data_IF_865457327808
#
_entry.id   IF_865457327808
#
_cell.length_a   1.000
_cell.length_b   1.000
_cell.length_c   1.000
_cell.angle_alpha   90.00
_cell.angle_beta   90.00
_cell.angle_gamma   90.00
#
_symmetry.space_group_name_H-M   'P 1'
#
loop_
_entity.id
_entity.type
_entity.pdbx_description
1 polymer ?
#
# COMPACT_ATOMS: atom_id res chain seq x y z
N UNK A 1 -0.36 7.81 17.84
CA UNK A 1 -1.00 6.39 17.06
C UNK A 1 -0.82 7.00 15.53
N UNK A 2 -0.15 5.48 14.98
CA UNK A 2 -0.53 5.62 13.16
C UNK A 2 -1.74 4.77 12.72
N UNK A 3 -2.48 4.94 12.28
CA UNK A 3 -3.55 4.52 11.46
C UNK A 3 -3.09 3.17 11.16
N UNK A 4 -3.87 1.96 11.23
CA UNK A 4 -3.49 0.58 10.37
C UNK A 4 -4.47 1.18 8.82
N UNK A 5 -3.86 0.87 7.99
CA UNK A 5 -4.60 0.95 6.76
C UNK A 5 -4.72 0.00 5.27
N UNK A 6 -5.61 -0.56 5.78
CA UNK A 6 -5.36 -1.76 4.27
C UNK A 6 -5.78 -1.39 2.94
N UNK A 7 -4.70 -2.27 2.51
CA UNK A 7 -4.68 -1.84 0.66
C UNK A 7 -5.36 -2.96 0.04
N UNK A 8 -5.78 -2.92 -0.28
CA UNK A 8 -6.77 -4.47 -1.42
C UNK A 8 -5.73 -4.05 -2.59
N UNK A 9 -4.95 -5.23 -2.90
CA UNK A 9 -3.87 -5.82 -4.56
C UNK A 9 -4.85 -5.30 -5.50
N UNK A 10 -6.02 -5.80 -5.23
CA UNK A 10 -7.12 -5.55 -6.89
C UNK A 10 -6.92 -7.09 -7.73
N UNK A 11 -7.26 -6.61 -8.80
CA UNK A 11 -7.41 -7.70 -10.07
C UNK A 11 -5.63 -7.40 -10.24
N UNK A 12 -4.93 -9.24 -9.93
CA UNK A 12 -3.92 -9.21 -10.91
C UNK A 12 -3.41 -9.45 -11.82
N UNK A 13 -4.47 -9.21 -12.89
CA UNK A 13 -4.23 -8.66 -14.01
C UNK A 13 -4.02 -7.34 -14.26
N UNK A 14 -4.37 -6.22 -13.43
CA UNK A 14 -4.20 -5.02 -13.89
C UNK A 14 -3.12 -4.37 -12.90
N UNK A 15 -2.51 -3.30 -12.94
CA UNK A 15 -1.53 -2.80 -12.79
C UNK A 15 -1.47 -2.44 -10.75
N UNK A 16 -2.32 -2.47 -10.01
CA UNK A 16 -2.59 -2.73 -8.71
C UNK A 16 -1.53 -2.19 -7.72
N UNK A 17 -1.10 -3.91 -7.78
CA UNK A 17 0.15 -4.76 -7.47
C UNK A 17 1.25 -3.64 -7.29
N UNK A 18 1.96 -3.55 -8.93
CA UNK A 18 3.01 -2.52 -9.06
C UNK A 18 2.68 -0.83 -8.59
N UNK A 19 1.83 -0.23 -8.65
CA UNK A 19 1.26 1.00 -8.10
C UNK A 19 1.76 1.04 -6.73
N UNK A 20 0.86 -0.03 -6.40
CA UNK A 20 0.86 -0.66 -4.40
C UNK A 20 2.41 -0.42 -4.26
N UNK A 21 3.80 -1.23 -4.88
CA UNK A 21 4.79 -1.63 -4.09
C UNK A 21 5.51 -0.25 -4.58
N UNK A 22 5.54 0.26 -5.71
CA UNK A 22 6.00 1.98 -6.19
C UNK A 22 5.59 2.50 -5.12
N UNK A 23 4.56 2.96 -4.27
CA UNK A 23 3.71 3.79 -3.28
C UNK A 23 4.58 3.06 -1.54
N UNK A 24 4.76 2.06 -1.91
CA UNK A 24 5.17 1.91 -0.61
C UNK A 24 6.90 1.91 -0.35
N UNK A 25 7.11 2.65 -1.58
CA UNK A 25 8.92 3.02 -1.72
C UNK A 25 8.72 4.60 -0.60
N UNK A 26 7.61 5.08 -0.87
CA UNK A 26 7.70 6.92 -0.39
C UNK A 26 8.44 6.25 1.04
N UNK A 27 8.88 7.04 1.49
CA UNK A 27 9.24 7.19 2.74
C UNK A 27 8.24 7.78 3.88
N UNK A 28 7.47 8.86 3.35
CA UNK A 28 6.62 10.16 3.98
C UNK A 28 5.65 9.10 3.85
N UNK A 29 5.09 8.02 3.23
CA UNK A 29 3.58 7.08 3.55
C UNK A 29 3.54 6.36 5.07
N UNK A 30 4.86 5.97 5.57
CA UNK A 30 5.32 5.51 6.86
C UNK A 30 5.20 6.25 8.21
N UNK A 31 5.01 7.41 7.71
CA UNK A 31 5.02 8.28 9.12
C UNK A 31 3.16 9.49 8.51
N UNK A 32 3.26 8.39 8.10
CA UNK A 32 0.94 8.92 7.90
C UNK A 32 0.66 7.53 8.62
N UNK A 33 1.27 6.51 8.27
CA UNK A 33 0.27 5.12 8.53
C UNK A 33 1.11 3.82 8.61
N UNK A 34 0.36 3.14 9.06
CA UNK A 34 1.10 1.61 8.80
C UNK A 34 0.36 0.84 8.00
N UNK A 35 0.59 1.22 6.45
CA UNK A 35 0.05 0.06 5.28
C UNK A 35 0.32 -1.00 5.55
N UNK A 36 -0.83 -1.71 5.55
CA UNK A 36 -0.60 -3.27 5.39
C UNK A 36 -1.22 -3.97 3.96
N UNK A 37 -1.11 -4.56 3.42
CA UNK A 37 -1.58 -5.01 1.61
C UNK A 37 -1.99 -6.10 1.94
N UNK A 38 -3.45 -6.29 1.31
CA UNK A 38 -4.28 -7.73 1.21
C UNK A 38 -4.44 -8.22 -0.64
N UNK A 39 -3.60 -9.21 -0.84
CA UNK A 39 -3.87 -9.49 -2.02
C UNK A 39 -3.49 -10.92 -2.49
#
# INVERSE_FOLDING_TARGET
>A
MRPVIGITMGDPAGIGGEITVKALTYKDIYEKCVPIVVG
#
